data_IF_368834339018
#
_entry.id   IF_368834339018
#
_cell.length_a   1.000
_cell.length_b   1.000
_cell.length_c   1.000
_cell.angle_alpha   90.00
_cell.angle_beta   90.00
_cell.angle_gamma   90.00
#
_symmetry.space_group_name_H-M   'P 1'
#
loop_
_entity.id
_entity.type
_entity.pdbx_description
1 polymer ?
#
# COMPACT_ATOMS: atom_id res chain seq x y z
N UNK A 1 0.96 -16.74 22.66
CA UNK A 1 2.07 -16.46 21.57
C UNK A 1 2.10 -14.94 21.40
N UNK A 2 3.18 -14.52 21.20
CA UNK A 2 3.54 -13.03 20.48
C UNK A 2 4.10 -12.95 19.59
N UNK A 3 3.32 -12.59 18.58
CA UNK A 3 4.34 -12.69 17.38
C UNK A 3 4.92 -11.53 16.46
N UNK A 4 5.78 -11.10 16.41
CA UNK A 4 6.44 -9.85 14.98
C UNK A 4 6.44 -9.81 13.97
N UNK A 5 5.67 -8.98 13.45
CA UNK A 5 5.74 -8.82 11.43
C UNK A 5 6.91 -7.67 11.81
N UNK A 6 7.99 -8.31 10.75
CA UNK A 6 9.20 -6.80 10.52
C UNK A 6 9.14 -6.91 9.34
N UNK A 7 8.53 -5.45 8.67
CA UNK A 7 8.29 -4.80 7.41
C UNK A 7 8.45 -3.25 6.78
N UNK A 8 9.56 -3.15 6.93
CA UNK A 8 10.44 -1.65 6.68
C UNK A 8 10.39 -1.28 5.26
N UNK A 9 9.51 -1.81 4.27
CA UNK A 9 9.40 -1.45 2.56
C UNK A 9 8.83 -0.34 2.71
N UNK A 10 8.64 0.03 1.26
CA UNK A 10 7.47 0.65 0.99
C UNK A 10 5.90 1.14 1.01
N UNK A 11 5.64 1.80 0.90
CA UNK A 11 3.73 2.01 1.25
C UNK A 11 3.01 0.94 0.62
N UNK A 12 3.19 0.37 -0.48
CA UNK A 12 2.50 -0.48 -1.43
C UNK A 12 3.05 -2.08 -0.53
N UNK A 13 4.14 -2.31 -0.58
CA UNK A 13 4.41 -3.72 0.21
C UNK A 13 4.10 -3.82 1.64
N UNK A 14 3.06 -2.27 2.37
CA UNK A 14 2.92 -2.97 3.98
C UNK A 14 1.35 -3.05 3.36
N UNK A 15 0.77 -2.34 1.97
CA UNK A 15 -0.72 -2.84 1.86
C UNK A 15 -1.09 -3.89 1.90
N UNK A 16 -0.12 -4.62 0.77
CA UNK A 16 0.28 -5.85 0.28
C UNK A 16 0.05 -7.07 1.48
N UNK A 17 0.65 -6.64 2.31
CA UNK A 17 1.08 -7.78 3.49
C UNK A 17 -0.25 -7.26 4.58
N UNK A 18 -1.39 -7.24 3.90
CA UNK A 18 -2.39 -7.05 5.27
C UNK A 18 -3.13 -8.06 5.14
N UNK A 19 -3.14 -8.68 4.05
CA UNK A 19 -3.85 -10.37 4.06
C UNK A 19 -3.12 -11.62 5.18
N UNK A 20 -1.56 -11.36 5.22
CA UNK A 20 -0.57 -11.82 6.34
C UNK A 20 -0.95 -11.54 7.67
N UNK A 21 -1.21 -10.43 7.85
CA UNK A 21 -1.88 -9.88 9.57
C UNK A 21 -3.06 -10.67 9.61
N UNK A 22 -3.82 -10.65 8.92
CA UNK A 22 -5.08 -11.57 8.56
C UNK A 22 -5.21 -12.74 8.96
N UNK A 23 -4.39 -13.72 7.95
CA UNK A 23 -3.88 -14.99 7.92
C UNK A 23 -3.34 -15.38 9.12
N UNK A 24 -2.35 -14.53 9.94
CA UNK A 24 -1.40 -15.03 11.03
C UNK A 24 -2.30 -15.36 12.72
N UNK A 25 -3.75 -13.79 12.56
CA UNK A 25 -4.66 -13.64 13.55
C UNK A 25 -5.32 -14.93 13.41
N UNK A 26 -5.85 -15.40 11.95
CA UNK A 26 -6.91 -16.66 12.07
C UNK A 26 -6.46 -17.91 12.10
N UNK A 27 -4.61 -17.66 12.32
CA UNK A 27 -4.01 -19.36 12.60
C UNK A 27 -3.52 -19.45 14.40
N UNK A 28 -3.44 -17.77 14.65
CA UNK A 28 -3.42 -18.04 16.24
C UNK A 28 -4.15 -17.10 16.65
N UNK A 29 -5.59 -17.44 17.05
CA UNK A 29 -6.88 -16.40 17.51
C UNK A 29 -5.84 -15.25 18.94
N UNK A 30 -5.86 -16.15 19.85
CA UNK A 30 -5.10 -15.47 21.15
C UNK A 30 -3.62 -14.79 20.91
N UNK A 31 -3.62 -14.61 19.51
CA UNK A 31 -1.61 -13.94 19.80
C UNK A 31 -1.89 -12.48 19.60
N UNK A 32 -0.76 -12.04 20.34
CA UNK A 32 -0.78 -10.62 20.42
C UNK A 32 0.43 -10.51 18.91
N UNK A 33 0.21 -10.11 17.82
CA UNK A 33 0.80 -9.52 16.66
C UNK A 33 1.34 -8.45 17.19
N UNK A 34 2.50 -7.97 16.80
CA UNK A 34 3.16 -6.59 16.83
C UNK A 34 3.63 -6.25 15.47
N UNK A 35 3.60 -5.29 14.78
CA UNK A 35 4.14 -4.67 13.46
C UNK A 35 5.57 -4.01 13.22
N UNK A 36 6.51 -4.14 13.54
CA UNK A 36 7.46 -3.01 13.32
C UNK A 36 7.66 -2.56 11.92
N UNK A 37 7.57 -1.28 11.44
CA UNK A 37 7.65 -0.70 9.94
C UNK A 37 8.26 0.48 9.98
N UNK A 38 8.43 1.41 9.20
CA UNK A 38 8.77 2.66 8.93
C UNK A 38 7.92 4.13 9.62
N UNK A 39 8.02 4.80 9.95
CA UNK A 39 6.92 5.88 10.12
C UNK A 39 5.44 6.32 8.77
N UNK A 40 6.21 6.43 7.83
CA UNK A 40 5.74 7.07 6.65
C UNK A 40 4.32 5.74 6.47
N UNK A 41 4.62 4.12 7.05
CA UNK A 41 4.07 3.68 7.36
C UNK A 41 2.76 3.16 8.21
N UNK A 42 2.97 4.20 9.48
CA UNK A 42 1.92 4.03 10.43
C UNK A 42 0.99 4.25 9.68
N UNK A 43 -0.23 4.71 9.31
CA UNK A 43 -1.12 5.29 8.54
C UNK A 43 -1.82 3.99 8.16
N UNK A 44 -1.27 3.27 7.69
CA UNK A 44 -1.58 2.05 6.60
C UNK A 44 -2.20 0.90 6.95
N UNK A 45 -1.76 0.78 8.00
CA UNK A 45 -1.56 -0.57 9.26
C UNK A 45 -2.42 0.24 10.52
N UNK A 46 -2.62 1.52 10.34
CA UNK A 46 -3.66 1.79 12.02
C UNK A 46 -4.84 1.52 12.08
N UNK A 47 -5.74 1.15 13.24
CA UNK A 47 -6.66 0.78 13.12
C UNK A 47 -7.14 -0.64 13.07
N UNK A 48 -5.90 -1.35 12.32
CA UNK A 48 -5.88 -2.73 12.02
C UNK A 48 -6.21 -3.79 13.28
N UNK A 49 -7.88 -4.10 13.56
CA UNK A 49 -7.81 -4.56 15.07
C UNK A 49 -7.25 -6.18 15.27
N UNK A 50 -6.49 -6.42 14.19
CA UNK A 50 -5.50 -7.83 14.31
C UNK A 50 -4.21 -7.35 14.81
N UNK A 51 -3.67 -6.10 14.76
CA UNK A 51 -2.39 -6.09 15.62
C UNK A 51 -2.84 -5.51 16.96
N UNK A 52 -1.71 -5.42 17.82
CA UNK A 52 -1.76 -5.31 19.68
C UNK A 52 -0.73 -4.25 19.16
N UNK A 53 0.29 -3.46 18.50
CA UNK A 53 0.99 -2.68 18.52
C UNK A 53 1.93 -2.31 17.01
N UNK A 54 2.10 -0.90 16.65
CA UNK A 54 2.70 -0.92 15.76
C UNK A 54 4.18 -0.24 16.39
N UNK A 55 5.58 -0.97 16.21
CA UNK A 55 6.70 -0.19 16.13
C UNK A 55 7.26 0.17 15.18
N UNK A 56 8.06 1.48 15.67
CA UNK A 56 8.33 2.69 14.32
C UNK A 56 9.64 2.35 14.46
N UNK A 57 10.26 2.22 13.58
CA UNK A 57 11.69 2.22 13.06
C UNK A 57 12.33 3.31 12.30
N UNK A 58 12.52 4.35 12.85
CA UNK A 58 12.80 6.00 11.84
C UNK A 58 14.10 5.45 11.06
N UNK A 59 14.65 5.00 10.19
CA UNK A 59 15.87 4.17 9.77
C UNK A 59 16.82 6.33 8.96
N UNK A 60 15.97 6.40 8.76
CA UNK A 60 16.21 8.45 8.02
C UNK A 60 16.33 9.43 9.21
N UNK A 61 15.60 9.32 9.97
CA UNK A 61 15.27 9.98 11.40
C UNK A 61 15.99 9.92 12.59
N UNK A 62 15.27 9.54 13.48
CA UNK A 62 15.91 9.53 15.11
C UNK A 62 16.58 7.96 15.42
N UNK A 63 16.07 7.21 14.17
CA UNK A 63 16.74 5.75 14.52
C UNK A 63 17.81 5.24 13.65
N UNK A 64 18.62 6.73 12.94
CA UNK A 64 19.62 6.61 12.13
C UNK A 64 20.72 5.71 12.51
N UNK A 65 21.47 4.83 11.90
CA UNK A 65 22.84 3.95 12.61
C UNK A 65 22.42 3.15 13.17
N UNK A 66 23.79 3.07 14.17
CA UNK A 66 24.04 1.98 15.21
C UNK A 66 22.94 2.03 16.46
N UNK A 67 22.71 3.26 16.66
CA UNK A 67 22.07 4.10 17.80
C UNK A 67 20.87 3.68 17.86
N UNK A 68 20.16 3.87 16.37
CA UNK A 68 19.01 3.52 16.33
C UNK A 68 18.49 2.02 16.17
N UNK A 69 19.45 1.14 15.63
CA UNK A 69 19.20 -0.14 15.37
C UNK A 69 19.51 -0.96 16.90
N UNK A 70 20.34 -0.56 17.83
CA UNK A 70 20.25 -1.01 19.27
C UNK A 70 18.86 -0.51 20.13
N UNK A 71 18.21 0.71 19.93
CA UNK A 71 17.38 1.12 20.34
C UNK A 71 16.17 -0.05 20.24
N UNK A 72 15.75 -0.56 18.78
CA UNK A 72 15.14 -1.01 18.70
C UNK A 72 14.92 -2.29 18.70
N UNK A 73 16.54 -3.02 18.93
CA UNK A 73 16.89 -4.52 19.53
C UNK A 73 16.46 -4.71 20.60
N UNK A 74 16.49 -3.39 21.87
CA UNK A 74 16.11 -3.73 23.35
C UNK A 74 15.04 -3.37 23.28
N UNK A 75 13.92 -3.18 22.46
CA UNK A 75 12.22 -2.90 22.79
C UNK A 75 12.40 -4.55 21.95
N UNK A 76 12.46 -4.99 21.19
CA UNK A 76 12.23 -6.17 20.46
C UNK A 76 12.75 -7.53 21.74
N UNK A 77 14.26 -7.12 22.20
CA UNK A 77 13.91 -8.46 23.74
C UNK A 77 13.61 -8.00 24.38
N UNK A 78 12.85 -6.76 24.80
CA UNK A 78 12.03 -6.77 26.55
C UNK A 78 10.54 -7.17 25.82
N UNK A 79 9.89 -7.47 24.82
CA UNK A 79 8.87 -8.02 24.74
C UNK A 79 8.75 -9.78 24.65
N UNK A 80 10.08 -10.33 24.53
CA UNK A 80 10.28 -11.65 24.30
C UNK A 80 8.90 -12.54 23.29
N UNK A 81 9.33 -11.89 21.97
CA UNK A 81 8.78 -13.20 20.92
C UNK A 81 8.74 -14.17 20.81
N UNK A 82 8.04 -14.87 20.63
CA UNK A 82 7.49 -16.33 20.18
C UNK A 82 8.21 -16.75 18.31
N UNK A 83 7.51 -15.99 17.65
CA UNK A 83 7.54 -16.44 16.08
C UNK A 83 7.93 -14.61 15.51
N UNK A 84 9.02 -14.52 14.56
CA UNK A 84 8.99 -13.50 13.71
C UNK A 84 8.67 -14.00 12.24
N UNK A 85 8.01 -13.14 11.27
CA UNK A 85 7.67 -13.13 9.89
C UNK A 85 8.18 -11.39 8.89
N UNK A 86 9.37 -12.08 8.10
CA UNK A 86 10.49 -10.90 7.55
C UNK A 86 9.43 -11.26 6.02
N UNK A 87 8.54 -10.86 5.66
CA UNK A 87 8.13 -10.15 4.81
C UNK A 87 9.31 -9.35 3.42
N UNK A 88 10.01 -9.32 3.61
CA UNK A 88 11.16 -8.64 2.86
C UNK A 88 12.59 -9.11 2.90
N UNK A 89 13.48 -8.54 1.84
CA UNK A 89 14.39 -9.11 1.54
C UNK A 89 15.96 -8.35 1.97
N UNK A 90 15.83 -7.62 3.26
CA UNK A 90 17.08 -6.72 3.99
C UNK A 90 17.40 -7.85 5.29
N UNK A 91 18.43 -8.29 5.09
CA UNK A 91 19.64 -8.55 6.20
C UNK A 91 18.72 -7.86 7.57
N UNK A 92 18.69 -6.60 7.65
CA UNK A 92 18.98 -5.91 8.87
C UNK A 92 17.80 -6.23 10.02
N UNK A 93 16.45 -6.31 9.20
CA UNK A 93 15.20 -7.44 9.42
C UNK A 93 15.67 -8.57 10.38
N UNK A 94 16.16 -9.32 9.89
CA UNK A 94 16.71 -11.02 9.89
C UNK A 94 17.53 -11.13 11.37
N UNK A 95 18.49 -9.63 11.19
CA UNK A 95 19.54 -9.69 12.27
C UNK A 95 18.82 -8.78 13.41
N UNK A 96 18.11 -7.90 13.15
CA UNK A 96 16.88 -8.05 14.21
C UNK A 96 16.15 -8.76 15.20
N UNK A 97 15.95 -9.56 14.47
CA UNK A 97 14.99 -10.74 14.96
C UNK A 97 16.20 -11.74 15.47
N UNK A 98 16.96 -12.35 14.93
CA UNK A 98 17.59 -12.72 15.46
C UNK A 98 18.76 -12.39 16.71
N UNK A 99 18.94 -11.39 16.88
CA UNK A 99 20.07 -10.44 17.82
C UNK A 99 18.37 -10.20 19.09
N UNK A 100 17.36 -10.06 18.57
CA UNK A 100 16.60 -10.36 19.90
C UNK A 100 16.26 -11.03 20.51
N UNK A 101 17.13 -12.55 19.95
CA UNK A 101 16.53 -14.20 20.12
C UNK A 101 15.12 -14.43 19.98
N UNK A 102 14.62 -14.15 19.36
CA UNK A 102 13.32 -14.60 18.49
C UNK A 102 13.53 -16.67 18.50
N UNK A 103 13.08 -17.36 18.44
CA UNK A 103 13.17 -18.69 18.21
C UNK A 103 12.73 -19.13 17.19
N UNK A 104 12.14 -18.69 16.49
CA UNK A 104 11.16 -19.18 15.20
C UNK A 104 11.15 -17.94 14.16
N UNK A 105 11.95 -17.79 13.55
CA UNK A 105 12.23 -16.58 12.24
C UNK A 105 12.01 -17.52 10.70
N UNK A 106 10.62 -16.71 10.27
CA UNK A 106 10.19 -17.13 8.59
C UNK A 106 10.60 -15.99 8.00
N UNK A 107 11.21 -16.21 6.59
CA UNK A 107 11.43 -14.99 5.72
C UNK A 107 11.81 -15.95 4.33
N UNK A 108 12.25 -15.60 3.47
CA UNK A 108 12.23 -15.40 2.13
C UNK A 108 13.63 -16.35 1.54
N UNK A 109 13.88 -17.20 0.88
CA UNK A 109 15.03 -17.68 0.55
C UNK A 109 15.67 -16.51 -0.39
N UNK A 110 15.27 -15.78 -0.77
CA UNK A 110 16.12 -14.62 -1.81
C UNK A 110 16.52 -13.76 -0.94
N UNK A 111 16.15 -13.65 0.76
CA UNK A 111 16.69 -12.74 1.47
C UNK A 111 17.93 -12.46 1.64
N UNK A 112 19.05 -11.32 1.65
CA UNK A 112 20.30 -11.06 2.15
C UNK A 112 20.53 -11.78 3.44
N UNK A 113 21.03 -12.48 3.52
CA UNK A 113 21.36 -13.67 5.34
C UNK A 113 20.11 -14.34 5.60
N UNK A 114 19.66 -15.04 4.35
CA UNK A 114 18.72 -16.01 4.52
C UNK A 114 19.43 -17.11 5.29
N UNK A 115 20.61 -16.98 5.34
CA UNK A 115 21.14 -18.70 6.31
C UNK A 115 20.45 -18.32 7.83
N UNK A 116 20.44 -17.80 8.25
CA UNK A 116 20.28 -16.85 9.65
C UNK A 116 18.70 -17.62 9.69
N UNK A 117 17.77 -17.50 8.80
CA UNK A 117 16.47 -17.92 8.74
C UNK A 117 16.34 -19.41 9.83
N UNK A 118 15.29 -19.63 10.49
CA UNK A 118 14.95 -20.54 10.73
C UNK A 118 13.93 -21.57 9.79
N UNK A 119 13.02 -20.74 8.80
CA UNK A 119 12.71 -21.82 7.69
C UNK A 119 12.57 -19.99 7.01
N UNK A 120 12.99 -21.12 5.59
CA UNK A 120 13.04 -20.61 4.44
C UNK A 120 12.19 -20.76 3.62
N UNK A 121 11.40 -19.95 2.96
CA UNK A 121 10.32 -20.55 1.82
C UNK A 121 10.49 -19.74 0.78
N UNK A 122 10.42 -20.30 -0.54
CA UNK A 122 10.92 -20.02 -1.70
C UNK A 122 10.29 -18.65 -2.63
N UNK A 123 10.62 -17.53 -3.05
CA UNK A 123 10.22 -16.50 -3.59
C UNK A 123 9.64 -16.45 -4.80
N UNK A 124 8.60 -17.20 -5.52
CA UNK A 124 8.04 -17.57 -6.37
C UNK A 124 7.92 -16.23 -7.15
N UNK A 125 8.72 -15.99 -8.39
CA UNK A 125 8.16 -14.27 -9.29
C UNK A 125 6.88 -14.72 -9.82
N UNK A 126 6.54 -16.34 -10.48
CA UNK A 126 4.88 -16.40 -10.87
C UNK A 126 3.90 -15.95 -10.23
N UNK A 127 4.12 -16.03 -8.96
CA UNK A 127 2.62 -15.40 -7.81
C UNK A 127 2.57 -13.86 -7.82
N UNK A 128 1.41 -13.66 -7.48
CA UNK A 128 0.85 -12.06 -6.94
C UNK A 128 2.07 -12.12 -5.37
N UNK A 129 2.63 -10.37 -5.26
CA UNK A 129 2.97 -10.64 -4.28
C UNK A 129 2.48 -10.95 -3.19
N UNK A 130 1.03 -10.64 -2.85
CA UNK A 130 0.37 -11.07 -1.53
C UNK A 130 1.09 -12.71 -1.27
N UNK A 131 0.14 -13.17 -2.18
CA UNK A 131 -0.02 -14.95 -2.25
C UNK A 131 1.69 -15.19 -1.60
N UNK A 132 2.89 -14.71 -2.14
CA UNK A 132 4.12 -15.27 -1.80
C UNK A 132 4.51 -14.70 -0.08
N UNK A 133 3.40 -13.20 0.23
CA UNK A 133 3.52 -13.78 1.82
C UNK A 133 2.83 -14.15 2.06
N UNK A 134 1.72 -14.64 1.70
CA UNK A 134 1.06 -15.69 2.18
C UNK A 134 1.49 -17.35 2.47
N UNK A 135 2.87 -17.43 1.59
CA UNK A 135 3.55 -18.67 1.50
C UNK A 135 4.06 -18.41 2.65
N UNK A 136 4.66 -17.72 3.36
CA UNK A 136 5.54 -17.32 4.30
C UNK A 136 4.53 -18.42 5.44
N UNK A 137 3.37 -17.80 5.80
CA UNK A 137 2.81 -18.99 6.43
C UNK A 137 1.98 -20.27 6.04
N UNK A 138 2.61 -20.72 4.45
CA UNK A 138 1.99 -21.95 4.19
C UNK A 138 0.38 -22.04 3.65
N UNK A 139 -0.07 -20.74 3.65
CA UNK A 139 -1.23 -20.71 2.88
C UNK A 139 -1.86 -21.05 1.69
N UNK A 140 -2.57 -21.71 1.34
CA UNK A 140 -2.87 -22.11 0.02
C UNK A 140 -4.64 -22.41 0.13
N UNK A 141 -4.88 -21.91 0.78
CA UNK A 141 -6.73 -21.19 0.63
C UNK A 141 -7.29 -20.32 -0.20
N UNK A 142 -8.18 -19.96 -0.19
CA UNK A 142 -8.96 -19.18 -0.67
C UNK A 142 -8.69 -17.39 -0.90
N UNK A 143 -8.59 -16.67 -1.79
CA UNK A 143 -8.26 -15.23 -1.82
C UNK A 143 -8.68 -14.34 -0.46
N UNK A 144 -7.52 -14.03 0.33
CA UNK A 144 -7.76 -13.07 1.72
C UNK A 144 -7.19 -11.74 1.17
N UNK A 145 -8.41 -10.62 1.11
CA UNK A 145 -8.32 -9.44 0.50
C UNK A 145 -7.57 -8.72 1.16
N UNK A 146 -7.07 -7.51 0.65
CA UNK A 146 -6.42 -6.27 1.41
C UNK A 146 -7.53 -5.40 2.26
N UNK A 147 -6.95 -5.55 3.29
CA UNK A 147 -8.11 -4.51 4.43
C UNK A 147 -6.97 -3.17 4.95
N UNK A 148 -7.81 -2.04 4.69
CA UNK A 148 -7.39 -1.32 5.34
C UNK A 148 -8.50 -0.32 6.31
N UNK A 149 -8.24 0.00 7.14
CA UNK A 149 -8.75 0.38 8.22
C UNK A 149 -9.49 2.05 8.87
N UNK A 150 -9.87 2.88 7.76
CA UNK A 150 -10.24 4.09 8.26
C UNK A 150 -11.08 4.15 9.61
N UNK A 151 -11.07 4.90 10.69
CA UNK A 151 -11.87 5.29 11.56
C UNK A 151 -12.86 6.53 11.25
N UNK A 152 -14.47 6.32 12.29
CA UNK A 152 -15.20 7.04 11.84
C UNK A 152 -15.03 8.70 11.36
N UNK A 153 -14.12 9.12 12.19
CA UNK A 153 -13.56 10.44 11.72
C UNK A 153 -13.28 10.95 10.42
N UNK A 154 -12.25 9.61 9.88
CA UNK A 154 -11.64 9.92 8.47
C UNK A 154 -13.26 9.86 7.43
N UNK A 155 -13.97 8.78 7.47
CA UNK A 155 -15.43 8.56 6.73
C UNK A 155 -16.08 10.51 6.86
N UNK A 156 -16.19 11.17 7.99
CA UNK A 156 -16.83 12.64 8.73
C UNK A 156 -16.01 13.54 7.72
N UNK A 157 -14.65 13.52 7.81
CA UNK A 157 -13.71 14.73 6.87
C UNK A 157 -13.85 14.37 5.90
N UNK A 158 -13.82 13.36 5.82
CA UNK A 158 -14.13 12.83 3.85
C UNK A 158 -15.68 13.17 3.33
N UNK A 159 -16.47 13.29 4.14
CA UNK A 159 -17.94 13.27 3.96
C UNK A 159 -18.01 14.79 3.36
N UNK A 160 -17.27 15.18 4.94
CA UNK A 160 -17.81 16.71 4.55
C UNK A 160 -17.07 17.76 3.14
N UNK A 161 -16.31 17.28 2.99
CA UNK A 161 -15.33 17.70 1.28
C UNK A 161 -16.26 17.29 0.32
N UNK A 162 -16.56 15.83 0.17
CA UNK A 162 -17.29 15.80 -1.03
C UNK A 162 -18.54 16.97 -0.93
N UNK A 163 -19.35 16.57 0.07
CA UNK A 163 -20.90 17.31 -0.20
C UNK A 163 -20.18 19.08 -0.43
N UNK A 164 -19.37 19.59 0.51
CA UNK A 164 -19.27 20.98 -0.17
C UNK A 164 -18.84 20.97 -1.30
N UNK A 165 -18.20 20.05 -2.47
CA UNK A 165 -18.44 20.11 -3.31
C UNK A 165 -19.46 19.53 -4.59
N UNK A 166 -20.70 19.01 -3.87
CA UNK A 166 -21.78 18.71 -4.37
C UNK A 166 -22.06 17.48 -4.49
N UNK A 167 -21.20 16.52 -4.02
CA UNK A 167 -21.04 15.11 -4.36
C UNK A 167 -21.61 14.73 -3.02
N UNK A 168 -22.88 14.16 -2.91
CA UNK A 168 -23.79 13.62 -2.14
C UNK A 168 -24.07 11.71 -1.98
N UNK A 169 -23.35 11.38 -3.04
CA UNK A 169 -23.50 9.87 -3.54
C UNK A 169 -24.75 9.54 -3.66
N UNK A 170 -25.74 10.88 -4.45
CA UNK A 170 -27.13 10.25 -5.22
C UNK A 170 -27.04 9.00 -6.48
N UNK A 171 -28.22 8.63 -6.84
CA UNK A 171 -28.28 8.27 -7.88
C UNK A 171 -27.78 8.70 -9.22
N UNK A 172 -27.40 8.28 -9.96
CA UNK A 172 -26.53 8.79 -11.31
C UNK A 172 -25.12 9.59 -10.66
N UNK A 173 -24.64 10.29 -9.65
CA UNK A 173 -23.34 10.53 -9.15
C UNK A 173 -22.64 9.44 -9.09
N UNK A 174 -21.22 9.81 -9.96
CA UNK A 174 -20.08 8.85 -9.74
C UNK A 174 -18.69 9.71 -9.38
N UNK A 175 -17.90 8.89 -8.90
CA UNK A 175 -16.91 9.48 -7.84
C UNK A 175 -16.04 8.78 -8.62
N UNK A 176 -14.90 9.63 -9.54
CA UNK A 176 -13.41 8.71 -10.22
C UNK A 176 -12.77 9.27 -9.42
N UNK A 177 -11.39 8.33 -8.75
CA UNK A 177 -10.33 8.94 -8.11
C UNK A 177 -9.43 9.04 -9.20
N UNK A 178 -8.45 9.70 -9.43
CA UNK A 178 -7.32 9.87 -10.57
C UNK A 178 -6.14 9.80 -9.54
N UNK A 179 -5.28 8.90 -9.60
CA UNK A 179 -3.89 8.82 -8.86
C UNK A 179 -2.80 8.86 -9.80
N UNK A 180 -2.46 9.98 -10.51
CA UNK A 180 -1.24 10.57 -11.47
C UNK A 180 -0.09 10.16 -10.79
N UNK A 181 0.34 10.19 -9.72
CA UNK A 181 1.78 10.14 -8.86
C UNK A 181 2.51 9.14 -8.85
N UNK A 182 3.88 8.48 -8.95
CA UNK A 182 4.14 7.89 -8.17
C UNK A 182 5.88 8.09 -7.83
N UNK A 183 6.06 7.40 -6.71
CA UNK A 183 7.34 7.49 -6.45
C UNK A 183 8.63 7.49 -7.42
N UNK A 184 8.06 6.58 -8.26
CA UNK A 184 9.13 6.07 -9.37
C UNK A 184 8.71 6.89 -10.39
N UNK A 185 9.74 7.85 -11.06
CA UNK A 185 9.13 8.95 -12.34
C UNK A 185 9.08 7.87 -13.48
N UNK A 186 9.33 6.31 -13.93
CA UNK A 186 9.51 5.37 -14.84
C UNK A 186 8.39 4.94 -14.72
N UNK A 187 7.41 4.93 -13.16
CA UNK A 187 5.69 4.50 -13.32
C UNK A 187 4.89 5.14 -13.31
N UNK A 188 5.37 6.68 -13.97
CA UNK A 188 4.34 7.61 -13.81
C UNK A 188 3.74 7.59 -15.43
N UNK A 189 2.35 7.45 -15.93
CA UNK A 189 2.02 7.79 -17.26
C UNK A 189 1.92 9.55 -17.41
N UNK A 190 1.93 9.74 -18.46
CA UNK A 190 2.03 10.97 -19.06
C UNK A 190 1.20 12.12 -18.57
N UNK A 191 1.16 13.10 -17.68
CA UNK A 191 0.57 13.89 -17.12
C UNK A 191 -0.53 14.90 -17.98
N UNK A 192 -0.05 14.50 -19.45
CA UNK A 192 -1.10 15.19 -20.37
C UNK A 192 -1.91 14.26 -20.76
N UNK A 193 -1.97 13.21 -20.71
CA UNK A 193 -2.75 11.92 -20.72
C UNK A 193 -3.92 11.60 -19.65
N UNK A 194 -3.53 12.37 -18.59
CA UNK A 194 -4.32 12.53 -17.34
C UNK A 194 -5.18 13.67 -17.35
N UNK A 195 -4.74 14.38 -17.94
CA UNK A 195 -5.61 15.96 -17.62
C UNK A 195 -6.49 15.69 -19.08
N UNK A 196 -5.85 15.09 -20.20
CA UNK A 196 -7.08 14.64 -21.58
C UNK A 196 -8.09 13.99 -21.16
N UNK A 197 -7.70 12.95 -19.78
CA UNK A 197 -9.30 11.76 -19.06
C UNK A 197 -9.96 12.68 -18.14
N UNK A 198 -9.72 13.64 -17.37
CA UNK A 198 -9.90 14.63 -16.76
C UNK A 198 -11.02 15.89 -17.83
N UNK A 199 -10.52 16.32 -18.57
CA UNK A 199 -11.10 17.10 -19.65
C UNK A 199 -12.71 16.56 -19.94
N UNK A 200 -12.17 15.07 -20.76
CA UNK A 200 -13.16 14.33 -20.96
C UNK A 200 -14.09 13.99 -20.06
N UNK A 201 -14.07 13.37 -18.85
CA UNK A 201 -14.90 13.18 -17.71
C UNK A 201 -15.62 14.07 -17.50
N UNK A 202 -14.78 15.26 -16.88
CA UNK A 202 -15.80 17.01 -16.27
C UNK A 202 -16.65 17.11 -17.00
N UNK A 203 -16.61 16.74 -18.58
CA UNK A 203 -17.88 17.25 -19.20
C UNK A 203 -19.71 16.50 -18.71
N UNK A 204 -19.47 15.67 -18.03
CA UNK A 204 -20.34 15.14 -17.11
C UNK A 204 -20.86 15.22 -16.04
N UNK A 205 -21.81 16.19 -15.47
CA UNK A 205 -21.97 16.36 -14.41
C UNK A 205 -22.39 15.64 -13.42
N UNK A 206 -22.73 14.88 -13.56
CA UNK A 206 -23.09 13.82 -12.41
C UNK A 206 -21.87 13.13 -12.22
N UNK A 207 -20.41 12.99 -12.65
CA UNK A 207 -19.06 12.61 -12.82
C UNK A 207 -18.79 13.46 -12.10
N UNK A 208 -17.79 13.26 -10.36
CA UNK A 208 -17.09 14.47 -10.14
C UNK A 208 -15.54 13.28 -9.57
N UNK A 209 -14.58 14.26 -9.38
CA UNK A 209 -12.97 13.44 -10.29
C UNK A 209 -12.19 14.21 -9.23
N UNK A 210 -11.87 13.18 -8.41
CA UNK A 210 -10.85 13.52 -6.89
C UNK A 210 -9.55 13.08 -7.60
N UNK A 211 -8.54 14.52 -8.16
CA UNK A 211 -7.30 14.11 -8.02
C UNK A 211 -6.54 14.26 -6.87
N UNK A 212 -5.55 12.78 -6.49
CA UNK A 212 -5.25 12.18 -5.26
C UNK A 212 -3.64 12.06 -5.42
N UNK A 213 -2.72 12.69 -4.05
CA UNK A 213 -1.62 12.31 -4.15
C UNK A 213 -1.66 12.80 -2.86
N UNK A 214 0.17 12.69 -2.49
CA UNK A 214 1.31 13.69 -1.86
C UNK A 214 1.03 15.16 -1.80
N UNK A 215 1.07 15.53 -1.09
CA UNK A 215 1.72 16.93 -1.04
C UNK A 215 2.78 17.73 -2.40
N UNK A 216 3.90 16.59 -2.25
CA UNK A 216 5.21 17.12 -3.88
C UNK A 216 4.10 16.98 -4.49
N UNK A 217 3.10 16.41 -4.58
CA UNK A 217 2.65 15.83 -6.56
C UNK A 217 1.66 17.43 -6.65
N UNK A 218 1.71 18.06 -6.01
CA UNK A 218 0.99 19.26 -6.13
C UNK A 218 1.45 19.99 -7.43
N UNK A 219 2.97 19.68 -7.38
CA UNK A 219 3.68 20.45 -8.89
C UNK A 219 3.03 19.63 -9.81
N UNK A 220 2.37 18.88 -9.81
CA UNK A 220 2.32 18.30 -11.21
C UNK A 220 0.73 19.04 -12.14
N UNK A 221 0.84 19.31 -13.07
CA UNK A 221 0.14 20.24 -13.59
C UNK A 221 -1.20 19.98 -14.04
N UNK A 222 -2.02 19.71 -13.26
CA UNK A 222 -3.50 19.38 -13.35
C UNK A 222 -4.32 20.25 -12.07
N UNK A 223 -4.39 21.34 -12.85
CA UNK A 223 -5.29 22.55 -11.89
C UNK A 223 -6.74 22.50 -13.19
N UNK A 224 -7.86 22.29 -12.34
CA UNK A 224 -8.51 22.85 -12.55
C UNK A 224 -9.99 23.72 -11.50
N UNK A 225 -9.13 25.10 -11.30
CA UNK A 225 -10.02 25.89 -10.53
C UNK A 225 -11.21 26.49 -10.53
N UNK A 226 -11.93 26.36 -11.96
CA UNK A 226 -12.81 26.63 -12.19
C UNK A 226 -13.90 25.37 -12.19
N UNK A 227 -13.65 24.06 -12.26
CA UNK A 227 -14.71 23.11 -12.28
C UNK A 227 -14.75 22.91 -10.98
N UNK A 228 -15.97 23.03 -10.42
CA UNK A 228 -16.77 22.84 -8.84
C UNK A 228 -16.82 20.86 -8.76
N UNK A 229 -16.93 19.92 -10.03
CA UNK A 229 -17.07 18.37 -9.95
C UNK A 229 -15.63 18.34 -10.36
N UNK A 230 -14.75 18.90 -9.90
CA UNK A 230 -12.83 18.68 -9.68
C UNK A 230 -12.42 18.73 -8.19
N UNK A 231 -11.96 17.92 -7.69
CA UNK A 231 -11.34 18.10 -6.59
C UNK A 231 -10.33 18.21 -6.55
N UNK A 232 -9.29 18.54 -6.04
CA UNK A 232 -7.78 18.70 -5.78
C UNK A 232 -7.47 17.60 -4.19
N UNK A 233 -7.53 16.55 -4.07
CA UNK A 233 -7.28 15.85 -2.86
C UNK A 233 -5.71 16.22 -2.53
N UNK A 234 -5.00 16.20 -3.30
CA UNK A 234 -3.08 16.55 -2.95
C UNK A 234 -2.53 16.72 -1.99
N UNK A 235 -2.24 16.18 -0.88
CA UNK A 235 -1.91 16.79 -0.05
C UNK A 235 -2.44 17.68 0.63
N UNK A 236 -3.97 17.15 0.59
CA UNK A 236 -5.23 17.84 1.72
C UNK A 236 -5.62 16.39 2.67
N UNK A 237 -5.16 15.07 2.20
CA UNK A 237 -5.79 14.03 2.81
C UNK A 237 -4.69 13.04 2.78
N UNK A 238 -4.27 12.03 4.39
CA UNK A 238 -2.98 11.47 4.50
C UNK A 238 -4.14 9.42 3.81
N UNK A 239 -3.18 8.82 4.22
CA UNK A 239 -3.27 7.74 3.52
C UNK A 239 -4.39 7.23 4.03
N UNK A 240 -5.25 6.97 5.58
CA UNK A 240 -6.01 6.71 6.06
C UNK A 240 -7.41 7.53 5.50
N UNK A 241 -7.13 8.31 5.27
CA UNK A 241 -8.18 9.37 5.02
C UNK A 241 -8.76 8.79 3.58
N UNK A 242 -7.85 8.57 2.84
CA UNK A 242 -7.68 8.14 1.29
C UNK A 242 -8.40 7.09 1.22
N UNK A 243 -8.09 5.61 2.23
CA UNK A 243 -9.32 4.54 2.45
C UNK A 243 -10.68 5.11 2.68
N UNK A 244 -11.22 5.93 3.37
CA UNK A 244 -12.19 6.37 3.46
C UNK A 244 -12.61 7.15 1.91
N UNK A 245 -11.79 7.82 1.33
CA UNK A 245 -12.50 8.25 0.24
C UNK A 245 -12.92 7.50 -1.04
N UNK A 246 -11.61 6.71 -0.90
CA UNK A 246 -12.55 5.03 -2.40
C UNK A 246 -13.01 4.54 -1.78
N UNK A 247 -13.40 4.09 -0.49
CA UNK A 247 -14.89 3.48 -0.28
C UNK A 247 -16.13 4.06 -0.62
N UNK A 248 -15.87 5.47 -0.85
CA UNK A 248 -17.09 6.19 -1.84
C UNK A 248 -16.61 6.02 -3.50
N UNK A 249 -15.76 5.92 -3.92
CA UNK A 249 -15.52 5.74 -5.53
C UNK A 249 -16.01 4.59 -5.90
N UNK A 250 -16.21 5.48 -7.23
CA UNK A 250 -16.91 4.14 -8.61
C UNK A 250 -15.49 3.47 -8.67
N UNK A 251 -14.61 4.20 -9.42
CA UNK A 251 -14.00 3.94 -9.84
C UNK A 251 -12.15 4.49 -9.33
N UNK A 252 -11.03 4.00 -9.43
CA UNK A 252 -9.68 4.52 -8.95
C UNK A 252 -9.03 4.09 -10.43
N UNK A 253 -8.47 4.93 -10.77
CA UNK A 253 -7.49 5.00 -11.86
C UNK A 253 -6.01 5.49 -11.78
N UNK A 254 -4.81 5.03 -11.82
CA UNK A 254 -3.63 5.09 -11.30
C UNK A 254 -2.78 4.37 -12.15
N UNK A 255 -1.37 4.91 -11.57
CA UNK A 255 0.16 3.87 -12.02
C UNK A 255 0.25 2.71 -11.25
N UNK A 256 1.14 1.93 -11.14
CA UNK A 256 1.34 0.80 -10.78
C UNK A 256 2.18 1.26 -9.39
N UNK A 257 1.43 1.97 -8.47
CA UNK A 257 1.74 2.28 -6.78
C UNK A 257 1.03 2.30 -6.29
N UNK A 258 1.31 2.53 -4.51
CA UNK A 258 0.16 2.14 -3.91
C UNK A 258 -1.09 2.54 -3.49
N UNK A 259 -1.94 3.89 -4.60
CA UNK A 259 -3.13 3.69 -4.46
C UNK A 259 -3.85 2.88 -5.16
N UNK A 260 -3.85 2.42 -6.45
CA UNK A 260 -4.16 0.77 -7.30
C UNK A 260 -4.21 -0.26 -5.73
N UNK A 261 -3.32 -0.58 -5.21
CA UNK A 261 -3.05 -1.29 -4.21
C UNK A 261 -3.91 -1.08 -2.84
N UNK A 262 -4.15 0.18 -2.81
CA UNK A 262 -5.42 0.02 -1.28
C UNK A 262 -6.39 -0.04 -1.85
N UNK A 263 -6.80 0.46 -3.59
CA UNK A 263 -8.23 0.56 -4.02
C UNK A 263 -8.52 -1.02 -3.89
N UNK A 264 -7.81 -1.71 -4.26
CA UNK A 264 -8.19 -3.16 -4.19
C UNK A 264 -8.51 -3.91 -3.04
N UNK A 265 -7.94 -3.18 -1.97
CA UNK A 265 -8.78 -3.39 -0.91
C UNK A 265 -10.25 -3.18 -0.04
N UNK A 266 -10.95 -2.75 -0.96
CA UNK A 266 -12.33 -2.18 -1.11
C UNK A 266 -13.34 -2.64 -2.26
N UNK A 267 -14.60 -2.96 -1.67
CA UNK A 267 -15.36 -4.26 -2.63
C UNK A 267 -15.78 -2.95 -4.08
N UNK A 268 -16.54 -1.67 -3.28
CA UNK A 268 -17.18 -0.59 -4.66
C UNK A 268 -16.15 -0.47 -5.12
N UNK A 269 -14.92 -0.20 -5.52
CA UNK A 269 -14.34 0.87 -6.38
C UNK A 269 -13.83 -0.57 -7.87
N UNK A 270 -14.07 0.05 -9.05
CA UNK A 270 -13.60 -0.50 -10.03
C UNK A 270 -12.14 -0.10 -10.24
N UNK A 271 -10.92 -1.09 -10.20
CA UNK A 271 -9.55 -0.64 -10.00
C UNK A 271 -8.87 -0.46 -11.53
N UNK A 272 -8.28 0.38 -12.02
CA UNK A 272 -7.84 0.49 -13.33
C UNK A 272 -6.43 1.10 -13.22
N UNK A 273 -5.12 0.01 -13.21
CA UNK A 273 -3.41 0.04 -13.81
C UNK A 273 -3.48 0.52 -14.68
N UNK A 274 -2.46 1.62 -14.46
CA UNK A 274 -1.72 1.90 -15.90
C UNK A 274 -0.27 1.28 -16.04
N UNK A 275 0.40 0.40 -16.43
CA UNK A 275 1.66 -0.12 -16.23
C UNK A 275 2.54 0.41 -17.34
N UNK A 276 3.52 -0.12 -17.19
CA UNK A 276 4.45 -0.37 -18.26
C UNK A 276 4.60 -1.90 -18.81
N UNK A 277 5.07 -1.95 -20.06
CA UNK A 277 5.09 -3.25 -20.69
C UNK A 277 5.89 -4.39 -19.61
N UNK A 278 5.33 -5.43 -19.77
CA UNK A 278 5.86 -6.78 -18.96
C UNK A 278 5.92 -6.42 -17.30
N UNK A 279 5.43 -5.09 -16.83
CA UNK A 279 5.16 -5.29 -15.43
C UNK A 279 4.20 -5.46 -14.59
N UNK A 280 3.21 -6.47 -15.59
CA UNK A 280 1.70 -6.81 -14.88
C UNK A 280 2.57 -8.35 -14.27
N UNK A 281 3.52 -9.10 -14.99
CA UNK A 281 4.01 -10.15 -15.10
C UNK A 281 4.77 -10.17 -13.26
N UNK A 282 5.40 -9.28 -12.76
CA UNK A 282 6.10 -8.99 -11.44
C UNK A 282 5.15 -8.96 -10.59
N UNK A 283 3.79 -9.54 -10.52
CA UNK A 283 2.65 -9.88 -9.59
C UNK A 283 2.39 -8.72 -8.56
N UNK A 284 2.57 -7.32 -8.75
CA UNK A 284 1.91 -6.61 -8.57
C UNK A 284 1.00 -5.69 -9.07
N UNK A 285 0.14 -6.63 -9.65
CA UNK A 285 -1.33 -6.15 -9.91
C UNK A 285 -2.11 -6.00 -9.16
N UNK A 286 -3.22 -5.52 -9.47
CA UNK A 286 -4.56 -4.75 -8.35
C UNK A 286 -4.69 -6.33 -7.82
N UNK A 287 -4.89 -6.11 -6.58
CA UNK A 287 -5.65 -7.55 -6.00
C UNK A 287 -6.73 -7.75 -5.73
N UNK A 288 -7.77 -7.63 -6.68
CA UNK A 288 -9.34 -7.66 -7.06
C UNK A 288 -9.89 -7.98 -8.39
N UNK A 289 -10.96 -8.81 -8.20
CA UNK A 289 -11.69 -9.22 -9.57
C UNK A 289 -12.32 -7.90 -10.16
N UNK A 290 -12.20 -6.88 -9.29
CA UNK A 290 -12.75 -5.65 -9.90
C UNK A 290 -11.86 -5.18 -10.50
N UNK A 291 -11.01 -5.48 -11.26
CA UNK A 291 -9.91 -4.61 -11.93
C UNK A 291 -10.03 -4.89 -13.51
N UNK A 292 -9.13 -3.52 -14.01
CA UNK A 292 -7.56 -4.36 -15.25
C UNK A 292 -6.88 -3.43 -15.26
N UNK A 293 -5.57 -4.10 -15.53
CA UNK A 293 -4.36 -3.02 -16.06
C UNK A 293 -4.22 -3.04 -17.61
N UNK A 294 -4.41 -1.31 -17.86
CA UNK A 294 -3.83 -1.52 -19.28
C UNK A 294 -1.94 -1.38 -19.32
N UNK A 295 -1.87 -2.12 -20.02
CA UNK A 295 -0.21 -1.43 -20.42
C UNK A 295 -0.06 -0.20 -21.46
N UNK A 296 0.16 0.39 -21.51
CA UNK A 296 1.14 1.81 -22.79
C UNK A 296 2.07 1.32 -23.20
N UNK A 297 2.45 1.06 -24.38
CA UNK A 297 3.96 0.06 -24.86
C UNK A 297 4.43 1.55 -25.54
N UNK A 298 3.32 2.61 -25.92
CA UNK A 298 4.11 3.76 -26.62
C UNK A 298 4.91 4.39 -25.54
N UNK A 299 4.49 4.72 -24.39
CA UNK A 299 4.63 5.54 -23.18
C UNK A 299 6.12 4.94 -23.11
N UNK A 300 6.36 4.09 -22.99
CA UNK A 300 7.74 3.10 -22.75
C UNK A 300 8.89 3.06 -23.65
N UNK A 301 8.51 3.14 -24.62
CA UNK A 301 9.08 3.24 -25.90
C UNK A 301 9.90 4.48 -26.17
N UNK A 302 9.11 5.63 -25.97
CA UNK A 302 9.96 6.93 -26.01
C UNK A 302 10.47 7.61 -24.60
N UNK A 303 10.44 6.72 -23.65
CA UNK A 303 10.90 6.90 -22.82
C UNK A 303 11.74 6.15 -21.86
N UNK A 304 12.68 5.19 -22.93
CA UNK A 304 13.59 4.32 -22.06
C UNK A 304 14.90 5.04 -21.48
N UNK A 305 14.69 5.51 -20.20
CA UNK A 305 16.25 6.28 -19.62
C UNK A 305 16.41 4.94 -19.06
N UNK A 306 17.81 5.00 -20.13
CA UNK A 306 19.26 3.94 -19.75
C UNK A 306 19.09 3.77 -18.58
N UNK A 307 19.00 2.76 -17.57
CA UNK A 307 18.97 2.90 -16.42
C UNK A 307 20.82 2.44 -16.28
N UNK A 308 21.46 3.06 -15.46
CA UNK A 308 22.77 3.01 -15.71
C UNK A 308 23.29 1.89 -15.17
#
# INVERSE_FOLDING_TARGET
MKILVIHTAFIGDIVLSTPLIQRLKDMYPESEIDYLTLPTNKSVISNNPNLNEIILYDKKGQDKGIKGFLRVLKILKQKKYDYAVIPHRFIKSILLAKLAKIPNIVGFDVATGSFLLNKKVHYDMKKHEVERLLDLVEYKGEKIPIRIYPAKENFTKINKILEHHGYFGNEGQKLILVAPGSQRAEKMWPIEKYREIIERLKKNKNYFIGITGSKAEKKLSLNFPNDKNVIDFRGEINLVEFGALISKANIVVGNDSSPIHIASGFEKPFVIGIFGPGKRDLGFFPYTEKSNVIEDNEFYENNIVKIP
#
